data_IF_076707958167
#
_entry.id   IF_076707958167
#
_cell.length_a   1.000
_cell.length_b   1.000
_cell.length_c   1.000
_cell.angle_alpha   90.00
_cell.angle_beta   90.00
_cell.angle_gamma   90.00
#
_symmetry.space_group_name_H-M   'P 1'
#
loop_
_entity.id
_entity.type
_entity.pdbx_description
1 polymer ?
#
# COMPACT_ATOMS: atom_id res chain seq x y z
N UNK A 1 -17.09 0.57 6.96
CA UNK A 1 -16.01 1.17 5.78
C UNK A 1 -14.49 -0.01 5.92
N UNK A 2 -13.57 0.10 4.81
CA UNK A 2 -12.84 -0.42 5.02
C UNK A 2 -11.77 0.19 5.00
N UNK A 3 -10.60 0.48 5.46
CA UNK A 3 -9.45 1.45 4.44
C UNK A 3 -8.33 0.47 4.42
N UNK A 4 -7.66 0.57 2.61
CA UNK A 4 -6.69 0.05 2.40
C UNK A 4 -5.76 0.61 1.37
N UNK A 5 -4.30 -0.14 2.02
CA UNK A 5 -3.35 0.49 1.17
C UNK A 5 -3.25 0.09 -0.18
N UNK A 6 -2.64 0.74 -1.12
CA UNK A 6 -1.88 -0.28 -2.47
C UNK A 6 -0.96 0.00 -2.76
N UNK A 7 -0.71 -1.19 -3.40
CA UNK A 7 1.23 -1.43 -3.61
C UNK A 7 1.06 -1.20 -5.09
N UNK A 8 2.32 -1.60 -5.25
CA UNK A 8 3.13 -1.36 -6.79
C UNK A 8 2.74 -2.76 -7.65
N UNK A 9 2.08 -4.00 -7.08
CA UNK A 9 1.80 -5.12 -8.09
C UNK A 9 0.59 -4.80 -8.50
N UNK A 10 0.28 -4.44 -9.67
CA UNK A 10 -0.98 -3.77 -9.92
C UNK A 10 -2.09 -5.29 -10.22
N UNK A 11 -1.84 -5.95 -10.32
CA UNK A 11 -2.82 -7.08 -10.90
C UNK A 11 -3.09 -7.83 -9.00
N UNK A 12 -2.32 -7.95 -8.38
CA UNK A 12 -2.50 -8.46 -7.16
C UNK A 12 -3.65 -7.25 -6.16
N UNK A 13 -3.04 -6.03 -6.49
CA UNK A 13 -3.70 -4.87 -5.76
C UNK A 13 -5.27 -5.31 -6.13
N UNK A 14 -5.96 -5.25 -7.70
CA UNK A 14 -6.90 -5.76 -8.09
C UNK A 14 -7.53 -6.42 -7.45
N UNK A 15 -6.69 -7.70 -7.74
CA UNK A 15 -7.27 -8.85 -6.64
C UNK A 15 -7.26 -9.00 -5.68
N UNK A 16 -6.61 -8.25 -4.79
CA UNK A 16 -7.31 -8.09 -3.08
C UNK A 16 -8.21 -7.35 -2.96
N UNK A 17 -8.58 -6.71 -3.79
CA UNK A 17 -9.64 -5.59 -3.18
C UNK A 17 -11.06 -6.51 -3.66
N UNK A 18 -10.73 -6.91 -4.86
CA UNK A 18 -11.99 -8.08 -5.53
C UNK A 18 -12.05 -9.09 -4.15
N UNK A 19 -11.02 -9.70 -4.16
CA UNK A 19 -11.13 -10.61 -2.80
C UNK A 19 -11.72 -10.61 -1.18
N UNK A 20 -11.27 -9.15 -1.01
CA UNK A 20 -11.77 -8.16 0.35
C UNK A 20 -13.73 -8.47 0.27
N UNK A 21 -13.85 -7.68 -0.87
CA UNK A 21 -15.31 -7.62 -1.26
C UNK A 21 -16.07 -8.58 -0.88
N UNK A 22 -15.67 -9.59 -2.06
CA UNK A 22 -16.44 -11.29 -1.74
C UNK A 22 -15.95 -11.85 -0.64
N UNK A 23 -15.10 -11.83 0.51
CA UNK A 23 -15.18 -12.29 1.30
C UNK A 23 -15.86 -11.76 2.85
N UNK A 24 -15.89 -10.72 2.92
CA UNK A 24 -17.11 -9.78 3.53
C UNK A 24 -18.11 -10.02 2.99
N UNK A 25 -18.25 -9.88 2.22
CA UNK A 25 -19.90 -9.99 1.60
C UNK A 25 -19.99 -11.38 1.92
N UNK A 26 -19.76 -12.72 1.83
CA UNK A 26 -19.44 -13.86 2.50
C UNK A 26 -20.10 -13.95 3.76
N UNK A 27 -19.11 -13.36 4.50
CA UNK A 27 -19.24 -13.67 6.17
C UNK A 27 -20.42 -13.01 6.50
N UNK A 28 -20.94 -11.69 6.06
CA UNK A 28 -21.83 -10.82 6.45
C UNK A 28 -22.97 -11.67 6.16
N UNK A 29 -23.24 -12.27 4.84
CA UNK A 29 -24.32 -13.26 4.68
C UNK A 29 -24.87 -14.08 5.95
N UNK A 30 -23.83 -15.10 6.40
CA UNK A 30 -23.27 -15.71 7.31
C UNK A 30 -24.42 -15.90 8.63
N UNK A 31 -23.94 -13.94 9.15
CA UNK A 31 -24.26 -13.35 10.39
C UNK A 31 -25.87 -12.54 9.93
N UNK A 32 -26.68 -13.15 8.80
CA UNK A 32 -27.76 -12.29 8.59
C UNK A 32 -28.12 -11.03 8.45
N UNK A 33 -26.86 -10.47 7.92
CA UNK A 33 -26.47 -8.76 8.04
C UNK A 33 -26.39 -8.38 6.62
N UNK A 34 -27.33 -7.60 5.89
CA UNK A 34 -27.10 -7.07 4.45
C UNK A 34 -26.06 -5.80 4.62
N UNK A 35 -24.90 -5.64 4.84
CA UNK A 35 -23.83 -4.40 5.02
C UNK A 35 -23.61 -4.33 3.32
N UNK A 36 -23.37 -3.07 2.86
CA UNK A 36 -22.35 -3.06 1.62
C UNK A 36 -20.95 -2.89 2.36
N UNK A 37 -20.17 -3.70 1.56
CA UNK A 37 -18.58 -3.36 1.36
C UNK A 37 -18.04 -2.48 1.23
N UNK A 38 -18.30 -1.21 1.89
CA UNK A 38 -17.60 -0.03 1.50
C UNK A 38 -15.99 0.39 1.59
N UNK A 39 -15.36 0.26 0.70
CA UNK A 39 -13.46 0.33 0.43
C UNK A 39 -13.15 1.61 0.14
N UNK A 40 -12.32 2.33 0.96
CA UNK A 40 -11.62 3.13 0.13
C UNK A 40 -9.97 2.98 0.73
N UNK A 41 -9.58 3.23 -0.58
CA UNK A 41 -7.80 2.66 -1.05
C UNK A 41 -7.32 3.85 -1.18
N UNK A 42 -5.94 4.09 -0.38
CA UNK A 42 -5.09 4.90 -0.61
C UNK A 42 -3.71 4.51 -0.79
N UNK A 43 -2.64 4.88 -1.83
CA UNK A 43 -1.34 4.31 -1.80
C UNK A 43 -0.77 4.04 -1.19
N UNK A 44 0.04 2.95 -0.85
CA UNK A 44 1.13 2.78 0.43
C UNK A 44 2.66 3.72 0.24
N UNK A 45 2.77 4.64 1.63
CA UNK A 45 3.89 5.22 1.57
C UNK A 45 5.04 3.71 2.20
N UNK A 46 4.90 2.53 1.85
CA UNK A 46 6.06 1.52 2.06
C UNK A 46 7.34 1.67 0.55
N UNK A 47 6.66 1.90 -0.84
CA UNK A 47 7.62 1.88 -1.43
C UNK A 47 8.03 3.58 -1.95
N UNK A 48 7.16 4.59 -1.40
CA UNK A 48 7.55 5.88 -1.66
C UNK A 48 9.34 6.41 -1.48
N UNK A 49 10.06 6.98 -2.16
CA UNK A 49 11.31 7.30 -2.16
C UNK A 49 11.01 8.69 -2.22
N UNK A 50 12.52 9.00 -1.15
CA UNK A 50 13.18 10.39 -1.07
C UNK A 50 14.04 11.06 -2.75
N UNK A 51 14.87 10.30 -2.88
CA UNK A 51 15.55 10.37 -4.42
C UNK A 51 14.68 10.15 -5.41
N UNK A 52 15.06 10.89 -6.41
CA UNK A 52 13.81 10.79 -7.82
C UNK A 52 12.59 10.64 -7.26
N UNK A 53 12.36 11.53 -6.25
CA UNK A 53 10.72 11.56 -5.75
C UNK A 53 9.86 12.34 -6.60
N UNK A 54 10.03 12.69 -8.43
CA UNK A 54 8.91 13.14 -9.14
C UNK A 54 8.63 11.36 -10.05
N UNK A 55 9.50 10.60 -9.69
CA UNK A 55 8.88 8.80 -10.31
C UNK A 55 7.17 8.30 -8.86
N UNK A 56 7.26 9.31 -7.44
CA UNK A 56 6.07 8.73 -6.79
C UNK A 56 4.82 9.06 -7.40
N UNK A 57 4.41 10.49 -8.27
CA UNK A 57 3.56 10.75 -9.19
C UNK A 57 3.38 9.41 -9.88
N UNK A 58 4.06 9.23 -10.91
CA UNK A 58 4.21 7.82 -11.68
C UNK A 58 3.52 6.66 -10.68
N UNK A 59 4.06 5.91 -9.62
CA UNK A 59 3.52 5.28 -8.87
C UNK A 59 2.38 5.45 -8.60
N UNK A 60 1.65 6.09 -7.69
CA UNK A 60 0.83 6.70 -7.13
C UNK A 60 -0.25 6.07 -8.38
N UNK A 61 -0.06 6.96 -9.20
CA UNK A 61 -0.68 6.82 -10.77
C UNK A 61 -1.56 5.77 -10.76
N UNK A 62 -0.45 4.59 -11.13
CA UNK A 62 -0.42 3.26 -11.25
C UNK A 62 -1.40 2.40 -10.19
N UNK A 63 -0.92 2.98 -8.78
CA UNK A 63 -1.25 2.50 -7.61
C UNK A 63 -3.08 2.96 -7.39
N UNK A 64 -3.61 3.94 -7.87
CA UNK A 64 -5.28 4.52 -7.76
C UNK A 64 -5.52 3.82 -9.25
N UNK A 65 -5.05 3.57 -9.76
CA UNK A 65 -5.59 2.67 -11.61
C UNK A 65 -5.99 1.39 -10.66
N UNK A 66 -5.05 0.73 -10.40
CA UNK A 66 -5.20 -0.42 -9.44
C UNK A 66 -6.71 -1.08 -8.69
N UNK A 67 -6.35 0.60 -8.12
CA UNK A 67 -7.41 0.50 -7.10
C UNK A 67 -8.79 0.53 -7.47
N UNK A 68 -9.35 1.77 -8.80
CA UNK A 68 -10.31 2.18 -8.95
C UNK A 68 -10.48 0.36 -9.54
N UNK A 69 -10.18 -0.46 -10.53
CA UNK A 69 -10.02 -1.61 -11.27
C UNK A 69 -10.24 -2.63 -10.03
N UNK A 70 -9.77 -2.48 -9.05
CA UNK A 70 -10.31 -3.39 -8.34
C UNK A 70 -11.53 -3.01 -7.58
N UNK A 71 -12.32 -2.77 -7.91
CA UNK A 71 -13.49 -1.96 -7.32
C UNK A 71 -13.91 -1.04 -5.96
N UNK A 72 -12.77 -0.17 -5.45
CA UNK A 72 -12.79 0.89 -4.68
C UNK A 72 -13.83 1.68 -4.59
N UNK A 73 -14.42 1.90 -3.53
CA UNK A 73 -15.96 2.84 -3.54
C UNK A 73 -15.13 4.27 -3.53
N UNK A 74 -13.86 4.66 -2.98
CA UNK A 74 -13.23 5.81 -2.95
C UNK A 74 -11.80 5.43 -2.93
N UNK A 75 -11.10 6.32 -3.81
CA UNK A 75 -9.58 6.15 -3.84
C UNK A 75 -8.96 7.84 -3.50
N UNK A 76 -8.64 7.66 -2.37
CA UNK A 76 -8.05 8.89 -1.89
C UNK A 76 -6.18 8.82 -2.34
N UNK A 77 -5.96 9.93 -3.02
CA UNK A 77 -4.49 9.99 -3.48
C UNK A 77 -3.59 9.96 -2.77
N UNK A 78 -1.93 10.11 -2.63
CA UNK A 78 -1.26 10.70 -1.80
C UNK A 78 -0.09 11.29 -2.66
N UNK A 79 0.09 12.61 -2.35
CA UNK A 79 1.10 13.76 -2.93
C UNK A 79 2.33 12.86 -2.78
N UNK A 80 3.06 13.45 -3.97
CA UNK A 80 4.62 12.64 -4.63
C UNK A 80 5.76 12.96 -3.44
N UNK A 81 5.47 14.19 -2.56
CA UNK A 81 5.95 14.11 -1.80
C UNK A 81 5.95 14.13 -0.40
N UNK A 82 4.90 13.56 0.06
CA UNK A 82 4.45 13.43 1.28
C UNK A 82 4.87 13.05 2.80
N UNK A 83 5.96 12.18 1.79
CA UNK A 83 7.29 11.92 2.98
C UNK A 83 7.87 12.67 3.38
N UNK A 84 8.81 14.09 2.78
CA UNK A 84 9.54 14.71 3.45
C UNK A 84 9.12 15.90 3.16
N UNK A 85 7.69 15.90 2.97
CA UNK A 85 7.31 17.64 2.28
C UNK A 85 5.84 17.87 3.57
N UNK A 86 5.71 18.94 4.23
CA UNK A 86 4.35 18.96 4.56
C UNK A 86 3.39 19.50 3.71
N UNK A 87 1.81 19.30 3.90
CA UNK A 87 1.22 19.08 2.84
C UNK A 87 1.28 20.58 2.33
N UNK A 88 1.19 21.06 0.86
CA UNK A 88 1.52 22.12 -0.01
C UNK A 88 0.65 22.29 -1.01
N UNK A 89 0.31 23.41 -1.36
CA UNK A 89 -0.31 23.42 -2.78
C UNK A 89 -0.31 22.06 -4.37
N UNK A 90 0.78 22.53 -4.42
CA UNK A 90 1.65 21.52 -5.00
C UNK A 90 0.73 20.29 -5.35
N UNK A 91 1.41 19.83 -4.36
CA UNK A 91 1.83 18.34 -3.82
C UNK A 91 0.15 17.79 -3.99
N UNK A 92 -1.32 18.72 -3.32
CA UNK A 92 -2.21 18.22 -3.43
C UNK A 92 -3.29 18.64 -4.90
N UNK A 93 -2.31 19.58 -5.70
CA UNK A 93 -3.13 20.21 -6.57
C UNK A 93 -2.31 18.77 -8.12
N UNK A 94 -1.40 18.32 -7.63
CA UNK A 94 -1.07 17.19 -8.38
C UNK A 94 -1.57 15.84 -8.48
N UNK A 95 -1.49 15.51 -6.94
CA UNK A 95 -2.13 13.99 -6.68
C UNK A 95 -3.77 14.04 -7.02
N UNK A 96 -4.94 15.25 -6.95
CA UNK A 96 -5.87 15.43 -6.88
C UNK A 96 -6.29 15.65 -8.75
N UNK A 97 -4.99 15.88 -9.84
CA UNK A 97 -4.95 15.78 -11.11
C UNK A 97 -4.78 14.36 -11.44
N UNK A 98 -3.76 13.82 -10.65
CA UNK A 98 -3.66 12.84 -11.27
C UNK A 98 -5.05 11.50 -11.08
N UNK A 99 -6.22 11.72 -10.12
CA UNK A 99 -7.22 11.12 -9.85
C UNK A 99 -8.61 11.91 -11.37
N UNK A 100 -8.39 13.04 -11.54
CA UNK A 100 -8.95 14.04 -12.80
C UNK A 100 -8.59 13.31 -13.70
N UNK A 101 -7.24 12.76 -14.36
CA UNK A 101 -6.81 12.52 -15.57
C UNK A 101 -7.45 10.59 -15.70
N UNK A 102 -7.25 10.40 -14.33
CA UNK A 102 -8.10 9.00 -14.65
C UNK A 102 -9.25 8.87 -15.10
N UNK A 103 -10.37 9.62 -14.53
CA UNK A 103 -11.54 9.68 -14.50
C UNK A 103 -12.40 10.74 -16.18
N UNK A 104 -11.66 11.70 -16.16
CA UNK A 104 -11.81 12.41 -17.24
C UNK A 104 -10.97 12.26 -18.72
N UNK A 105 -9.76 11.89 -19.02
CA UNK A 105 -9.13 11.40 -19.85
C UNK A 105 -8.50 9.99 -20.09
N UNK A 106 -8.54 9.05 -19.12
CA UNK A 106 -8.53 7.67 -19.16
C UNK A 106 -9.95 7.35 -19.14
N UNK A 107 -11.11 7.82 -18.91
CA UNK A 107 -12.37 7.07 -18.65
C UNK A 107 -12.72 6.49 -17.61
N UNK A 108 -12.33 5.84 -16.89
CA UNK A 108 -12.45 4.89 -15.97
C UNK A 108 -13.54 4.99 -14.82
N UNK A 109 -14.38 6.19 -15.29
CA UNK A 109 -16.03 6.47 -14.64
C UNK A 109 -16.93 5.99 -15.22
N UNK A 110 -16.82 5.19 -16.93
CA UNK A 110 -17.73 4.60 -17.98
C UNK A 110 -18.02 3.24 -17.90
N UNK A 111 -16.94 2.80 -16.60
CA UNK A 111 -17.22 1.15 -17.02
C UNK A 111 -17.67 0.94 -15.92
N UNK A 112 -18.29 0.00 -14.94
CA UNK A 112 -18.65 -0.64 -13.63
C UNK A 112 -17.43 -1.84 -13.68
N UNK A 113 -16.79 -2.24 -13.05
CA UNK A 113 -16.19 -3.32 -12.90
C UNK A 113 -15.47 -4.04 -14.15
N UNK A 114 -14.66 -3.24 -14.80
CA UNK A 114 -13.89 -3.48 -16.21
C UNK A 114 -12.77 -4.56 -16.21
N UNK A 115 -12.68 -5.02 -14.81
CA UNK A 115 -12.45 -6.38 -14.63
C UNK A 115 -12.24 -7.43 -14.42
N UNK A 116 -13.27 -7.70 -14.84
CA UNK A 116 -14.56 -8.87 -14.46
C UNK A 116 -14.85 -9.92 -15.59
N UNK A 117 -14.65 -11.17 -15.73
CA UNK A 117 -14.02 -12.04 -16.63
C UNK A 117 -12.90 -11.82 -17.39
N UNK A 118 -11.78 -11.22 -16.78
CA UNK A 118 -10.20 -11.23 -17.34
C UNK A 118 -10.16 -12.96 -16.53
N UNK A 119 -9.75 -13.94 -16.80
CA UNK A 119 -9.40 -14.75 -16.35
C UNK A 119 -8.27 -15.00 -15.43
N UNK A 120 -7.42 -13.73 -16.02
CA UNK A 120 -5.73 -14.16 -15.17
C UNK A 120 -6.26 -13.16 -13.39
N UNK A 121 -6.91 -12.32 -13.34
CA UNK A 121 -7.71 -11.15 -12.48
C UNK A 121 -8.48 -11.99 -11.41
N UNK A 122 -9.75 -13.07 -11.93
CA UNK A 122 -10.18 -14.26 -11.50
C UNK A 122 -9.66 -15.28 -10.86
N UNK A 123 -8.66 -15.69 -11.35
CA UNK A 123 -7.81 -16.88 -10.73
C UNK A 123 -7.12 -16.54 -9.65
N UNK A 124 -6.78 -15.14 -9.57
CA UNK A 124 -5.87 -14.24 -8.67
C UNK A 124 -6.81 -14.02 -7.44
N UNK A 125 -7.98 -13.80 -7.89
CA UNK A 125 -9.20 -13.07 -6.57
C UNK A 125 -9.29 -14.18 -5.94
N UNK A 126 -9.46 -15.24 -6.86
CA UNK A 126 -9.90 -16.89 -6.09
C UNK A 126 -8.75 -17.30 -5.16
N UNK A 127 -7.56 -17.66 -5.35
CA UNK A 127 -6.29 -17.36 -4.85
C UNK A 127 -6.24 -16.97 -3.32
N UNK A 128 -6.47 -15.50 -3.92
CA UNK A 128 -6.13 -14.66 -2.81
C UNK A 128 -7.44 -15.10 -1.59
N UNK A 129 -8.68 -15.44 -2.13
CA UNK A 129 -9.38 -15.23 -1.35
C UNK A 129 -9.48 -16.32 -0.48
N UNK A 130 -9.22 -17.21 -0.75
CA UNK A 130 -9.22 -18.94 -0.23
C UNK A 130 -7.80 -18.83 0.80
N UNK A 131 -6.50 -18.04 0.00
CA UNK A 131 -5.56 -18.02 1.42
C UNK A 131 -5.83 -16.69 2.10
N UNK A 132 -7.13 -16.03 2.14
CA UNK A 132 -7.18 -15.25 3.11
C UNK A 132 -8.22 -15.77 4.01
N UNK A 133 -8.97 -16.76 3.44
CA UNK A 133 -9.88 -17.00 4.33
C UNK A 133 -9.52 -18.54 5.27
N UNK A 134 -8.21 -19.16 5.03
CA UNK A 134 -7.55 -20.17 5.54
C UNK A 134 -7.14 -19.43 6.56
N UNK A 135 -6.47 -17.79 6.69
CA UNK A 135 -5.60 -17.38 7.60
C UNK A 135 -6.61 -16.63 8.71
N UNK A 136 -7.82 -15.95 7.83
CA UNK A 136 -9.07 -15.85 8.94
C UNK A 136 -9.63 -17.08 9.93
N UNK A 137 -9.40 -18.19 9.29
CA UNK A 137 -10.13 -19.01 10.17
C UNK A 137 -8.87 -19.85 10.95
N UNK A 138 -7.72 -19.82 11.13
CA UNK A 138 -6.69 -19.76 11.61
C UNK A 138 -6.73 -18.98 12.80
N UNK A 139 -6.82 -17.77 12.57
CA UNK A 139 -7.06 -16.27 13.89
C UNK A 139 -8.14 -16.76 14.59
N UNK A 140 -9.41 -16.91 13.80
CA UNK A 140 -10.42 -17.13 14.94
C UNK A 140 -10.42 -18.13 15.67
N UNK A 141 -10.24 -19.62 14.58
CA UNK A 141 -9.76 -20.65 15.45
C UNK A 141 -8.46 -20.64 16.87
N UNK A 142 -7.95 -19.36 17.09
CA UNK A 142 -6.89 -19.49 18.23
C UNK A 142 -7.22 -17.97 19.05
N UNK A 143 -8.38 -17.80 18.87
CA UNK A 143 -9.32 -16.92 20.03
C UNK A 143 -9.10 -15.62 19.73
N UNK A 144 -9.09 -15.18 18.43
CA UNK A 144 -9.43 -13.91 17.48
C UNK A 144 -8.49 -13.12 17.06
N UNK A 145 -8.64 -12.02 16.67
CA UNK A 145 -7.70 -10.91 16.15
C UNK A 145 -7.25 -10.01 17.46
N UNK A 146 -7.72 -9.89 18.88
CA UNK A 146 -7.50 -9.20 19.24
C UNK A 146 -6.57 -10.03 20.15
N UNK A 147 -6.98 -11.55 20.61
CA UNK A 147 -5.96 -12.24 21.36
C UNK A 147 -4.49 -12.20 21.27
N UNK A 148 -4.52 -12.57 19.75
CA UNK A 148 -3.56 -12.49 18.60
C UNK A 148 -2.61 -11.19 18.83
N UNK A 149 -2.66 -10.32 18.48
CA UNK A 149 -2.48 -9.02 18.90
C UNK A 149 -1.91 -8.96 19.99
N UNK A 150 -2.48 -8.90 21.71
CA UNK A 150 -1.72 -8.67 22.45
C UNK A 150 -0.63 -10.51 22.31
N UNK A 151 -0.46 -11.09 22.30
CA UNK A 151 -0.07 -12.53 21.97
C UNK A 151 1.88 -12.23 21.21
N UNK A 152 1.46 -11.35 20.06
CA UNK A 152 2.26 -10.69 19.20
C UNK A 152 2.31 -11.79 17.81
N UNK A 153 1.19 -12.44 17.99
CA UNK A 153 1.48 -13.04 16.69
C UNK A 153 0.94 -12.37 15.50
N UNK A 154 0.31 -11.92 15.12
CA UNK A 154 -0.01 -10.82 14.17
C UNK A 154 1.44 -10.14 13.68
N UNK A 155 1.97 -9.27 15.02
CA UNK A 155 2.79 -8.36 14.72
C UNK A 155 4.27 -9.22 13.70
N UNK A 156 4.38 -10.82 14.63
CA UNK A 156 5.25 -12.04 13.87
C UNK A 156 5.14 -11.81 12.62
N UNK A 157 3.72 -12.23 11.96
CA UNK A 157 3.79 -12.62 10.82
C UNK A 157 3.49 -11.21 9.91
N UNK A 158 3.46 -10.42 10.20
CA UNK A 158 3.62 -8.93 9.58
C UNK A 158 4.90 -8.81 9.24
N UNK A 159 6.06 -8.48 10.26
CA UNK A 159 6.82 -9.07 9.90
C UNK A 159 7.93 -9.57 9.14
N UNK A 160 7.41 -11.07 8.81
CA UNK A 160 8.18 -11.82 8.60
C UNK A 160 7.78 -11.46 6.85
N UNK A 161 6.76 -11.13 6.68
CA UNK A 161 6.19 -10.95 5.76
C UNK A 161 7.09 -9.45 5.40
N UNK A 162 7.46 -8.72 5.75
CA UNK A 162 8.20 -7.58 5.56
C UNK A 162 9.58 -7.54 5.27
N UNK A 163 10.34 -8.56 6.22
CA UNK A 163 11.50 -9.11 6.04
C UNK A 163 11.77 -9.63 4.82
N UNK A 164 10.78 -10.69 4.26
CA UNK A 164 10.98 -11.32 2.89
C UNK A 164 11.08 -10.36 1.50
N UNK A 165 9.98 -9.13 1.72
CA UNK A 165 10.27 -8.25 1.05
C UNK A 165 11.34 -7.13 1.07
N UNK A 166 11.68 -6.81 2.31
CA UNK A 166 12.96 -6.50 1.76
C UNK A 166 13.93 -6.86 1.75
N UNK A 167 14.54 -7.98 1.98
CA UNK A 167 15.07 -9.26 1.41
C UNK A 167 15.24 -9.73 -0.07
N UNK A 168 14.04 -9.12 -0.92
CA UNK A 168 13.92 -9.03 -2.46
C UNK A 168 14.35 -8.01 -2.96
N UNK A 169 13.88 -6.82 -1.98
CA UNK A 169 14.83 -5.65 -2.13
C UNK A 169 15.82 -5.16 -2.22
N UNK A 170 16.96 -5.70 -1.37
CA UNK A 170 17.92 -5.53 -1.16
C UNK A 170 18.62 -6.49 -1.85
N UNK A 171 18.25 -7.74 -2.29
CA UNK A 171 18.69 -8.42 -3.42
C UNK A 171 18.98 -8.08 -5.02
N UNK A 172 18.19 -6.67 -5.15
CA UNK A 172 17.65 -6.15 -6.73
C UNK A 172 16.68 -6.62 -7.00
N UNK A 173 15.91 -8.31 -6.29
CA UNK A 173 14.72 -8.55 -7.20
C UNK A 173 13.00 -7.74 -7.34
N UNK A 174 13.09 -6.71 -5.86
CA UNK A 174 12.06 -6.00 -5.71
C UNK A 174 12.72 -4.62 -6.46
N UNK A 175 12.48 -4.33 -7.66
CA UNK A 175 12.97 -2.78 -8.08
C UNK A 175 11.95 -1.72 -7.43
N UNK A 176 12.81 -0.39 -7.19
CA UNK A 176 12.42 0.86 -6.86
C UNK A 176 13.18 1.93 -7.46
N UNK A 177 12.64 2.50 -9.36
CA UNK A 177 13.13 2.55 -9.66
C UNK A 177 13.99 4.22 -9.66
N UNK A 178 14.93 4.13 -9.79
CA UNK A 178 15.62 6.05 -9.42
C UNK A 178 15.95 5.52 -7.70
N UNK A 179 16.17 4.48 -7.25
CA UNK A 179 16.72 4.36 -5.71
C UNK A 179 17.74 2.94 -6.10
N UNK A 180 16.92 1.84 -5.98
CA UNK A 180 18.03 0.47 -6.17
C UNK A 180 18.86 0.20 -7.87
N UNK A 181 17.87 0.65 -8.50
CA UNK A 181 17.93 0.65 -10.02
C UNK A 181 17.66 2.07 -11.12
N UNK A 182 19.00 2.29 -11.61
CA UNK A 182 19.26 3.52 -12.25
C UNK A 182 19.12 4.56 -11.67
N UNK A 183 19.67 4.69 -10.00
CA UNK A 183 19.66 6.15 -9.34
C UNK A 183 19.92 7.25 -10.22
N UNK A 184 19.54 8.35 -10.05
CA UNK A 184 20.03 10.06 -10.26
C UNK A 184 21.38 10.00 -8.97
N UNK A 185 22.66 9.77 -9.36
CA UNK A 185 23.95 10.41 -8.56
C UNK A 185 24.14 11.78 -8.07
N UNK A 186 23.07 12.65 -8.67
CA UNK A 186 23.65 14.05 -8.67
C UNK A 186 22.04 14.67 -8.00
N UNK A 187 21.24 14.01 -7.55
CA UNK A 187 20.37 13.98 -7.06
C UNK A 187 20.58 14.29 -5.37
N UNK A 188 20.72 15.00 -4.25
CA UNK A 188 20.50 15.42 -3.43
C UNK A 188 19.20 15.97 -2.56
N UNK A 189 19.12 15.79 -1.11
CA UNK A 189 17.36 15.67 -0.29
C UNK A 189 18.22 16.42 0.74
N UNK A 190 19.10 16.43 1.60
CA UNK A 190 19.61 17.24 2.42
C UNK A 190 18.95 18.13 3.26
N UNK A 191 18.82 19.54 1.94
CA UNK A 191 18.34 20.36 2.39
C UNK A 191 16.73 20.66 1.58
N UNK A 192 16.20 19.92 1.51
CA UNK A 192 14.93 19.55 0.74
C UNK A 192 13.93 19.11 2.32
N UNK A 193 14.47 18.86 3.01
CA UNK A 193 13.30 17.98 4.00
C UNK A 193 12.86 18.69 5.29
N UNK A 194 11.53 19.16 5.11
CA UNK A 194 11.01 20.02 6.12
C UNK A 194 10.15 18.87 7.06
N UNK A 195 10.00 17.48 6.47
CA UNK A 195 9.76 16.37 7.96
C UNK A 195 10.61 15.13 7.85
N UNK A 196 11.07 14.70 8.63
CA UNK A 196 12.02 13.80 9.00
C UNK A 196 11.08 12.50 8.34
N UNK A 197 11.54 11.76 7.57
CA UNK A 197 11.57 10.67 6.69
C UNK A 197 10.61 9.20 7.11
N UNK A 198 12.20 9.10 8.05
CA UNK A 198 12.26 7.93 8.31
C UNK A 198 11.66 7.32 9.98
N UNK A 199 11.19 6.26 9.97
CA UNK A 199 10.94 5.82 11.44
C UNK A 199 11.43 6.27 12.47
N UNK A 200 10.93 7.19 13.73
CA UNK A 200 11.32 7.26 14.80
C UNK A 200 10.99 5.97 15.65
N UNK A 201 11.77 5.08 16.31
CA UNK A 201 11.83 4.66 17.19
C UNK A 201 11.54 5.03 18.55
N UNK A 202 10.74 4.90 19.09
CA UNK A 202 9.82 5.45 20.17
C UNK A 202 9.58 3.97 20.97
N UNK A 203 10.78 3.30 22.00
CA UNK A 203 10.26 2.48 22.80
C UNK A 203 9.53 3.08 23.88
N UNK A 204 7.93 2.71 23.72
CA UNK A 204 7.07 2.76 24.72
C UNK A 204 6.42 1.31 25.20
N UNK A 205 6.09 1.11 26.34
CA UNK A 205 5.85 -0.24 27.17
C UNK A 205 4.05 -0.20 26.85
N UNK A 206 3.49 -0.89 25.97
CA UNK A 206 2.32 -0.92 25.18
C UNK A 206 1.96 -2.12 25.75
N UNK A 207 0.69 -2.43 25.93
CA UNK A 207 0.21 -4.08 25.94
C UNK A 207 0.26 -4.99 24.61
N UNK A 208 -0.14 -4.07 23.47
CA UNK A 208 0.23 -4.40 22.01
C UNK A 208 1.36 -3.74 21.96
N UNK A 209 2.42 -4.71 21.03
CA UNK A 209 3.66 -4.38 20.17
C UNK A 209 3.15 -3.58 18.99
N UNK A 210 3.93 -2.17 18.73
CA UNK A 210 3.55 -1.48 17.87
C UNK A 210 4.01 -2.37 16.16
N UNK A 211 2.79 -2.07 15.67
CA UNK A 211 3.29 -2.56 14.41
C UNK A 211 3.90 -1.14 13.69
N UNK A 212 4.98 -1.27 12.94
CA UNK A 212 5.86 0.27 12.79
C UNK A 212 6.03 -0.23 11.16
N UNK A 213 5.39 1.23 10.61
CA UNK A 213 5.59 1.57 9.34
C UNK A 213 7.06 2.03 8.81
N UNK A 214 6.93 1.29 7.93
CA UNK A 214 8.69 1.03 7.59
C UNK A 214 8.59 0.91 5.81
N UNK A 215 9.44 1.64 5.10
CA UNK A 215 9.76 1.91 3.59
C UNK A 215 10.78 1.44 3.36
N UNK A 216 10.77 0.48 2.27
CA UNK A 216 12.27 -0.51 1.57
C UNK A 216 13.15 0.52 1.77
N UNK A 217 13.23 1.42 1.12
CA UNK A 217 14.36 2.29 0.64
C UNK A 217 14.97 2.83 2.02
N UNK A 218 14.38 2.86 3.00
CA UNK A 218 15.29 3.65 3.94
C UNK A 218 16.65 3.75 4.55
N UNK A 219 16.72 2.34 4.80
CA UNK A 219 18.38 2.26 4.74
C UNK A 219 19.07 2.83 4.17
N UNK A 220 18.70 2.68 2.57
CA UNK A 220 19.40 3.15 1.22
C UNK A 220 19.92 4.73 1.51
N UNK A 221 18.86 5.33 1.44
CA UNK A 221 18.34 6.78 1.91
C UNK A 221 19.08 7.70 3.05
N UNK A 222 19.06 6.63 4.16
CA UNK A 222 19.77 7.32 5.41
C UNK A 222 20.99 6.86 4.97
N UNK A 223 21.81 5.86 4.00
CA UNK A 223 23.10 5.80 3.68
C UNK A 223 23.71 6.96 3.03
N UNK A 224 22.98 6.75 2.21
CA UNK A 224 23.15 8.28 1.08
C UNK A 224 23.17 9.85 1.10
N UNK A 225 21.88 10.03 2.55
CA UNK A 225 22.16 11.66 3.05
C UNK A 225 23.06 11.80 3.85
N UNK A 226 23.56 10.51 4.13
CA UNK A 226 24.50 10.76 5.42
C UNK A 226 26.00 11.20 4.45
N UNK A 227 26.51 10.74 3.38
CA UNK A 227 27.19 11.09 2.21
C UNK A 227 27.05 12.74 1.65
N UNK A 228 25.78 13.02 1.94
CA UNK A 228 25.47 14.49 1.35
C UNK A 228 26.52 15.38 2.06
N UNK A 229 27.42 16.30 1.14
CA UNK A 229 27.80 17.42 1.80
C UNK A 229 27.34 19.02 2.02
#
# INVERSE_FOLDING_TARGET
TIEVAVGTNYFFEIAKLRALRLLFNTLASEYNHNFDCHIIATPTKRNKTLYDYNVNMLRTTTECMSAILGGADAVANLAYDAIYHKDNEFGDRISRNQLLVLKHESYFDKVNNPADGAYYIETLTEQLAEKALELFKDIEKNSGLISQLIDGTIQRKINESAQKEQELFDSGKEVLLGTNKYPNKNDQMKNDLELYPFVKQNARKTLITQIIEKRLAEKLEQERLSQEQ
#
